data_IF_183971525123
#
_entry.id   IF_183971525123
#
_cell.length_a   1.000
_cell.length_b   1.000
_cell.length_c   1.000
_cell.angle_alpha   90.00
_cell.angle_beta   90.00
_cell.angle_gamma   90.00
#
_symmetry.space_group_name_H-M   'P 1'
#
loop_
_entity.id
_entity.type
_entity.pdbx_description
1 polymer ?
#
# COMPACT_ATOMS: atom_id res chain seq x y z
N UNK A 1 4.22 22.34 0.79
CA UNK A 1 3.35 21.12 1.21
C UNK A 1 4.39 20.65 1.85
N UNK A 2 3.64 20.54 3.44
CA UNK A 2 4.48 19.69 4.50
C UNK A 2 4.29 18.01 4.20
N UNK A 3 5.10 17.26 3.36
CA UNK A 3 4.82 15.77 2.85
C UNK A 3 4.61 14.78 4.15
N UNK A 4 3.41 15.54 5.34
CA UNK A 4 3.09 14.34 6.30
C UNK A 4 1.87 13.75 6.58
N UNK A 5 1.00 14.38 4.99
CA UNK A 5 -0.12 13.24 4.61
C UNK A 5 0.16 12.23 3.94
N UNK A 6 -0.80 10.86 3.88
CA UNK A 6 -0.61 9.96 3.45
C UNK A 6 -1.23 10.35 2.40
N UNK A 7 -0.83 9.64 1.32
CA UNK A 7 -1.02 9.30 -0.06
C UNK A 7 -2.87 9.20 -0.09
N UNK A 8 -3.48 9.50 -0.76
CA UNK A 8 -5.11 9.33 -1.30
C UNK A 8 -5.42 7.70 -1.80
N UNK A 9 -6.35 7.26 -1.86
CA UNK A 9 -6.43 6.07 -2.56
C UNK A 9 -6.35 6.04 -4.14
N UNK A 10 -6.88 7.06 -4.52
CA UNK A 10 -6.23 7.46 -6.16
C UNK A 10 -4.67 7.54 -6.31
N UNK A 11 -3.47 8.19 -5.57
CA UNK A 11 -2.17 8.34 -5.49
C UNK A 11 -1.87 6.97 -5.65
N UNK A 12 -2.17 6.32 -4.41
CA UNK A 12 -2.44 5.02 -4.12
C UNK A 12 -2.01 4.37 -5.63
N UNK A 13 -3.13 4.16 -6.31
CA UNK A 13 -3.56 3.21 -7.46
C UNK A 13 -2.97 3.89 -8.46
N UNK A 14 -2.47 5.07 -8.56
CA UNK A 14 -1.93 5.40 -9.86
C UNK A 14 -0.03 4.84 -9.85
N UNK A 15 -0.05 5.25 -8.09
CA UNK A 15 1.17 4.60 -8.00
C UNK A 15 2.10 3.42 -8.70
N UNK A 16 0.73 2.33 -8.09
CA UNK A 16 1.13 0.67 -7.85
C UNK A 16 0.78 0.11 -9.74
N UNK A 17 -0.30 1.21 -9.97
CA UNK A 17 -0.19 0.78 -11.46
C UNK A 17 0.93 1.36 -12.32
N UNK A 18 1.72 2.04 -12.23
CA UNK A 18 2.83 3.17 -12.36
C UNK A 18 4.21 1.62 -12.67
N UNK A 19 3.98 1.10 -11.23
CA UNK A 19 4.98 0.36 -10.57
C UNK A 19 4.84 -1.04 -11.27
N UNK A 20 3.53 -1.33 -12.27
CA UNK A 20 3.25 -2.36 -13.20
C UNK A 20 2.21 -3.20 -12.10
N UNK A 21 1.95 -3.05 -11.05
CA UNK A 21 0.69 -3.86 -10.40
C UNK A 21 -0.56 -3.94 -11.74
N UNK A 22 -1.32 -4.94 -11.65
CA UNK A 22 -2.42 -4.35 -12.56
C UNK A 22 -3.58 -5.35 -11.70
N UNK A 23 -5.18 -5.64 -12.72
CA UNK A 23 -6.14 -5.84 -12.33
C UNK A 23 -5.89 -7.33 -11.79
N UNK A 24 -5.04 -8.37 -12.08
CA UNK A 24 -4.73 -9.38 -11.70
C UNK A 24 -4.33 -9.95 -10.84
N UNK A 25 -3.46 -8.74 -9.84
CA UNK A 25 -2.69 -8.74 -9.09
C UNK A 25 -3.51 -8.90 -7.50
N UNK A 26 -3.37 -9.47 -6.74
CA UNK A 26 -4.01 -9.67 -5.38
C UNK A 26 -4.10 -9.18 -4.41
N UNK A 27 -4.25 -7.76 -4.12
CA UNK A 27 -4.47 -6.83 -3.25
C UNK A 27 -4.54 -6.51 -2.00
N UNK A 28 -4.22 -5.90 -0.50
CA UNK A 28 -4.67 -6.38 0.40
C UNK A 28 -4.19 -4.76 0.81
N UNK A 29 -5.73 -4.32 1.86
CA UNK A 29 -5.62 -3.20 2.28
C UNK A 29 -5.75 -2.93 3.47
N UNK A 30 -4.90 -2.63 4.47
CA UNK A 30 -4.26 -2.68 5.85
C UNK A 30 -5.27 -1.10 6.17
N UNK A 31 -6.05 -0.82 6.49
CA UNK A 31 -6.82 0.78 6.90
C UNK A 31 -7.13 0.76 8.32
N UNK A 32 -7.17 1.69 8.96
CA UNK A 32 -8.25 2.23 9.76
C UNK A 32 -9.35 2.49 9.40
N UNK A 33 -10.36 3.44 9.99
CA UNK A 33 -11.54 3.67 9.37
C UNK A 33 -10.96 5.27 7.99
N UNK A 34 -11.22 4.58 7.01
CA UNK A 34 -10.89 5.69 5.56
C UNK A 34 -12.53 6.78 6.17
N UNK A 35 -12.03 7.85 5.65
CA UNK A 35 -13.32 8.82 5.77
C UNK A 35 -13.64 8.88 4.36
N UNK A 36 -15.32 9.14 4.24
CA UNK A 36 -16.16 8.96 2.91
C UNK A 36 -15.64 7.51 1.99
N UNK A 37 -15.61 6.11 2.75
CA UNK A 37 -14.95 5.11 2.10
C UNK A 37 -15.30 5.13 0.35
N UNK A 38 -17.09 5.16 0.51
CA UNK A 38 -17.10 4.30 -0.91
C UNK A 38 -16.74 5.47 -1.41
N UNK A 39 -16.74 6.80 -1.57
CA UNK A 39 -16.39 7.61 -2.85
C UNK A 39 -14.68 8.05 -2.88
N UNK A 40 -14.03 7.48 -1.35
CA UNK A 40 -12.43 7.72 -1.70
C UNK A 40 -11.72 6.19 -2.46
N UNK A 41 -12.34 5.63 -2.22
CA UNK A 41 -11.76 3.85 -2.55
C UNK A 41 -12.13 3.75 -3.98
N UNK A 42 -13.50 4.34 -4.77
CA UNK A 42 -13.66 3.91 -5.66
C UNK A 42 -12.68 3.92 -6.54
N UNK A 43 -12.15 5.10 -7.08
CA UNK A 43 -10.90 4.71 -7.87
C UNK A 43 -9.77 3.48 -7.72
N UNK A 44 -9.32 3.19 -6.43
CA UNK A 44 -8.61 2.21 -6.31
C UNK A 44 -9.49 1.04 -6.69
N UNK A 45 -10.64 1.07 -6.41
CA UNK A 45 -11.06 -0.04 -6.50
C UNK A 45 -11.58 -0.70 -8.19
N UNK A 46 -11.96 0.62 -8.57
CA UNK A 46 -11.57 0.22 -10.09
C UNK A 46 -10.13 -0.02 -11.01
N UNK A 47 -9.17 0.34 -10.40
CA UNK A 47 -7.97 0.25 -10.33
C UNK A 47 -8.02 -1.18 -9.84
N UNK A 48 -8.17 -2.02 -9.12
CA UNK A 48 -7.48 -3.01 -8.50
C UNK A 48 -8.99 -4.37 -8.02
N UNK A 49 -9.41 -4.98 -8.90
CA UNK A 49 -10.81 -6.02 -8.52
C UNK A 49 -10.14 -6.84 -7.80
N UNK A 50 -9.47 -7.12 -7.18
CA UNK A 50 -9.16 -8.10 -6.63
C UNK A 50 -8.76 -7.82 -5.05
N UNK A 51 -9.04 -6.45 -4.63
CA UNK A 51 -8.26 -5.57 -3.71
C UNK A 51 -9.54 -6.15 -2.16
N UNK A 52 -8.93 -7.04 -1.63
CA UNK A 52 -9.05 -7.21 -0.09
C UNK A 52 -9.19 -6.46 0.87
N UNK A 53 -9.97 -6.42 2.42
CA UNK A 53 -9.60 -5.53 3.33
C UNK A 53 -9.94 -7.02 4.28
N UNK A 54 -9.61 -6.58 6.13
CA UNK A 54 -9.84 -7.38 6.95
C UNK A 54 -11.07 -7.99 6.80
N UNK A 55 -11.81 -6.93 6.46
CA UNK A 55 -13.68 -7.01 6.59
C UNK A 55 -14.01 -7.80 5.51
N UNK A 56 -13.30 -8.39 4.21
CA UNK A 56 -14.07 -9.17 3.43
C UNK A 56 -12.86 -10.30 3.19
N UNK A 57 -11.92 -10.63 3.93
CA UNK A 57 -11.11 -11.78 3.63
C UNK A 57 -11.73 -13.49 4.39
N UNK A 58 -13.08 -13.10 5.11
CA UNK A 58 -13.80 -13.83 5.31
C UNK A 58 -14.97 -13.73 5.89
N UNK A 59 -15.95 -15.01 6.06
CA UNK A 59 -17.29 -14.44 6.61
C UNK A 59 -17.61 -13.93 7.66
N UNK A 60 -18.92 -12.80 8.44
CA UNK A 60 -18.82 -12.35 9.21
C UNK A 60 -18.71 -13.10 10.42
N UNK A 61 -19.44 -14.49 10.06
CA UNK A 61 -19.84 -15.66 11.23
C UNK A 61 -17.86 -15.62 11.70
N UNK A 62 -16.94 -15.84 10.39
CA UNK A 62 -15.63 -16.23 11.06
C UNK A 62 -14.63 -15.07 11.86
N UNK A 63 -15.40 -14.08 10.81
CA UNK A 63 -14.82 -12.51 11.35
C UNK A 63 -14.84 -12.47 13.58
N UNK A 64 -16.09 -12.61 13.56
CA UNK A 64 -17.09 -12.39 14.88
C UNK A 64 -16.82 -12.95 15.95
N UNK A 65 -15.40 -13.47 16.03
CA UNK A 65 -14.18 -13.19 17.23
C UNK A 65 -13.15 -12.79 17.23
N UNK A 66 -12.83 -11.69 16.00
CA UNK A 66 -11.81 -10.72 15.57
C UNK A 66 -12.37 -9.52 15.85
N UNK A 67 -13.62 -9.14 15.95
CA UNK A 67 -14.11 -7.56 15.80
C UNK A 67 -13.79 -6.60 16.90
N UNK A 68 -12.89 -7.25 17.94
CA UNK A 68 -12.39 -5.76 18.88
C UNK A 68 -11.00 -5.58 18.47
N UNK A 69 -10.52 -4.08 18.17
CA UNK A 69 -9.86 -3.63 17.37
C UNK A 69 -8.44 -3.97 17.31
N UNK A 70 -8.18 -4.76 18.63
CA UNK A 70 -6.85 -5.32 18.72
C UNK A 70 -6.68 -6.39 17.70
N UNK A 71 -7.87 -7.74 17.59
CA UNK A 71 -7.81 -8.27 16.91
C UNK A 71 -7.66 -8.36 15.31
N UNK A 72 -8.66 -7.58 15.06
CA UNK A 72 -8.62 -7.02 13.14
C UNK A 72 -7.22 -6.31 13.14
N UNK A 73 -6.38 -5.98 14.02
CA UNK A 73 -5.42 -5.14 13.94
C UNK A 73 -4.17 -6.72 13.63
N UNK A 74 -3.93 -7.64 13.86
CA UNK A 74 -3.23 -8.64 14.01
C UNK A 74 -3.36 -9.73 12.92
N UNK A 75 -4.93 -9.48 12.05
CA UNK A 75 -5.51 -9.88 10.64
C UNK A 75 -4.19 -9.04 9.72
N UNK A 76 -4.56 -7.58 9.76
CA UNK A 76 -3.56 -6.67 9.19
C UNK A 76 -2.26 -6.79 9.29
N UNK A 77 -1.80 -7.19 10.19
CA UNK A 77 -0.79 -7.72 10.78
C UNK A 77 0.12 -8.93 9.84
N UNK A 78 -0.98 -10.18 10.27
CA UNK A 78 -0.75 -11.38 9.92
C UNK A 78 -0.55 -11.01 7.77
N UNK A 79 -1.63 -10.99 7.28
CA UNK A 79 -1.37 -10.82 5.51
C UNK A 79 -0.24 -9.56 5.37
N UNK A 80 0.00 -8.59 5.99
CA UNK A 80 0.87 -7.52 4.91
C UNK A 80 2.32 -8.19 5.95
N UNK A 81 2.78 -8.99 6.89
CA UNK A 81 3.63 -9.81 6.66
C UNK A 81 4.13 -10.71 5.82
N UNK A 82 3.55 -11.52 5.51
CA UNK A 82 3.20 -12.90 4.24
C UNK A 82 3.16 -12.56 3.26
N UNK A 83 2.69 -11.22 3.03
CA UNK A 83 2.53 -10.43 1.54
C UNK A 83 4.02 -10.51 0.37
N UNK A 84 4.00 -10.78 -0.45
CA UNK A 84 4.93 -10.65 -1.24
C UNK A 84 5.63 -9.16 -1.57
N UNK A 85 4.89 -8.40 -1.71
CA UNK A 85 5.32 -6.90 -1.80
C UNK A 85 4.21 -6.12 -0.33
N UNK A 86 5.25 -5.43 0.18
CA UNK A 86 4.43 -5.07 0.85
C UNK A 86 4.68 -3.08 0.90
N UNK A 87 3.53 -2.10 1.10
CA UNK A 87 4.08 -0.82 0.52
C UNK A 87 3.06 -0.41 1.49
N UNK A 88 4.17 0.76 2.14
CA UNK A 88 3.63 1.44 3.46
C UNK A 88 3.22 3.13 2.97
N UNK A 89 2.28 3.70 3.26
CA UNK A 89 1.59 5.08 3.01
C UNK A 89 1.59 6.08 3.63
N UNK A 90 1.56 5.30 4.97
CA UNK A 90 1.58 6.16 6.33
C UNK A 90 2.83 5.90 7.32
N UNK A 91 3.50 6.45 8.13
CA UNK A 91 4.33 6.35 9.12
C UNK A 91 3.91 5.64 10.76
N UNK A 92 4.59 5.36 11.30
CA UNK A 92 4.01 4.94 12.68
C UNK A 92 4.78 3.55 12.78
N UNK A 93 4.00 3.44 14.27
CA UNK A 93 4.78 1.66 14.55
C UNK A 93 4.37 0.65 13.86
N UNK A 94 3.13 0.54 13.49
CA UNK A 94 2.91 -0.46 12.29
C UNK A 94 3.73 -0.99 11.22
N UNK A 95 4.00 -0.09 10.62
CA UNK A 95 4.75 -0.30 9.49
C UNK A 95 6.40 -0.35 9.80
N UNK A 96 7.12 0.38 10.84
CA UNK A 96 7.84 -0.08 11.56
C UNK A 96 8.58 -1.86 12.20
N UNK A 97 7.19 -2.05 12.58
CA UNK A 97 6.80 -3.72 13.07
C UNK A 97 6.97 -4.62 12.11
N UNK A 98 6.15 -4.28 10.98
CA UNK A 98 6.31 -5.07 9.74
C UNK A 98 7.89 -5.10 9.17
N UNK A 99 8.37 -3.65 8.86
CA UNK A 99 9.54 -3.96 7.95
C UNK A 99 10.53 -5.27 8.88
N UNK A 100 10.91 -4.31 9.93
CA UNK A 100 11.78 -5.47 11.06
C UNK A 100 11.46 -7.08 10.81
N UNK A 101 10.05 -6.93 11.04
CA UNK A 101 9.75 -8.58 10.81
C UNK A 101 9.71 -9.82 9.59
N UNK A 102 9.45 -9.18 8.53
CA UNK A 102 9.44 -9.28 7.14
C UNK A 102 11.23 -9.18 6.85
N UNK A 103 11.93 -8.46 7.25
CA UNK A 103 13.46 -8.38 6.91
C UNK A 103 13.84 -10.00 8.03
N UNK A 104 13.46 -10.42 9.12
CA UNK A 104 13.97 -11.26 9.81
C UNK A 104 13.29 -12.55 8.94
N UNK A 105 11.79 -12.75 8.62
CA UNK A 105 11.51 -13.73 8.16
C UNK A 105 12.16 -14.40 6.44
N UNK A 106 12.23 -13.26 5.97
CA UNK A 106 13.14 -13.34 4.62
C UNK A 106 14.33 -13.14 4.32
N UNK A 107 15.36 -13.20 5.00
CA UNK A 107 16.62 -13.16 5.77
C UNK A 107 17.29 -12.15 4.90
N UNK A 108 16.45 -10.72 4.94
CA UNK A 108 16.85 -9.39 4.82
C UNK A 108 16.04 -9.41 3.32
N UNK A 109 15.59 -10.65 2.08
CA UNK A 109 14.70 -10.17 0.78
C UNK A 109 13.84 -10.58 1.12
N UNK A 110 13.17 -9.29 2.08
CA UNK A 110 11.50 -8.81 1.97
C UNK A 110 11.56 -7.81 1.17
N UNK A 111 10.46 -7.77 0.06
CA UNK A 111 10.29 -6.74 -1.22
C UNK A 111 9.02 -5.85 -0.18
N UNK A 112 9.74 -4.22 0.04
CA UNK A 112 9.40 -3.35 1.38
C UNK A 112 8.98 -2.05 0.05
N UNK A 113 8.01 -1.36 -0.22
CA UNK A 113 7.89 -0.02 -0.96
C UNK A 113 7.57 1.02 -0.05
N UNK A 114 8.13 2.19 0.36
CA UNK A 114 8.04 2.83 0.79
C UNK A 114 8.60 4.17 0.09
N UNK A 115 7.32 4.91 -0.53
CA UNK A 115 7.26 6.06 -1.47
C UNK A 115 7.88 6.97 -0.86
N UNK A 116 8.69 7.99 -1.06
CA UNK A 116 9.00 9.50 -1.19
C UNK A 116 7.66 10.02 -1.59
N UNK A 117 6.60 10.54 -0.80
CA UNK A 117 5.86 11.06 -0.58
C UNK A 117 6.00 12.45 -1.33
N UNK A 118 6.96 13.43 -0.75
CA UNK A 118 7.46 14.49 -1.55
C UNK A 118 7.46 14.59 -2.75
N UNK A 119 8.15 14.06 -3.39
CA UNK A 119 8.42 14.04 -4.72
C UNK A 119 7.23 13.08 -5.68
N UNK A 120 6.58 12.45 -4.83
CA UNK A 120 4.92 12.16 -5.73
C UNK A 120 4.29 13.12 -5.47
N UNK A 121 3.86 13.94 -4.83
CA UNK A 121 3.39 14.79 -4.63
C UNK A 121 3.12 15.96 -5.79
N UNK A 122 4.78 16.38 -5.65
CA UNK A 122 5.09 16.89 -6.97
C UNK A 122 5.02 16.69 -8.63
N UNK A 123 5.12 15.36 -8.65
CA UNK A 123 4.89 14.38 -9.94
C UNK A 123 3.01 14.51 -9.40
N UNK A 124 1.89 14.54 -8.55
CA UNK A 124 1.00 14.26 -9.02
C UNK A 124 0.21 15.47 -9.40
N UNK A 125 0.97 16.52 -9.06
CA UNK A 125 0.32 18.08 -8.93
C UNK A 125 0.96 18.82 -10.79
N UNK A 126 1.43 17.52 -11.18
CA UNK A 126 1.28 18.32 -12.68
C UNK A 126 0.17 17.73 -13.42
N UNK A 127 -0.58 19.18 -13.77
CA UNK A 127 -1.76 18.58 -14.62
C UNK A 127 -1.59 17.88 -16.45
N UNK A 128 -0.53 18.66 -16.72
CA UNK A 128 0.36 18.25 -18.22
C UNK A 128 0.95 16.87 -17.87
N UNK A 129 1.10 15.99 -17.29
CA UNK A 129 1.87 15.03 -17.26
C UNK A 129 1.11 14.12 -17.89
N UNK A 130 1.86 13.31 -18.96
CA UNK A 130 1.10 12.44 -19.96
C UNK A 130 1.89 11.20 -18.83
N UNK A 131 0.49 10.33 -19.21
CA UNK A 131 0.73 8.89 -18.43
C UNK A 131 2.02 8.47 -18.79
N UNK A 132 2.54 8.18 -20.14
CA UNK A 132 3.50 7.52 -20.61
C UNK A 132 4.75 8.42 -19.46
N UNK A 133 5.11 9.54 -19.01
CA UNK A 133 6.10 10.19 -18.64
C UNK A 133 6.15 9.68 -17.00
N UNK A 134 4.96 9.97 -16.55
CA UNK A 134 4.17 9.61 -15.51
C UNK A 134 4.74 8.03 -14.67
N UNK A 135 4.26 6.86 -15.79
CA UNK A 135 4.58 5.83 -15.56
C UNK A 135 6.06 5.57 -15.50
N UNK A 136 7.02 6.38 -16.45
CA UNK A 136 8.49 6.24 -16.32
C UNK A 136 9.20 6.64 -15.12
N UNK A 137 8.72 7.84 -14.57
CA UNK A 137 9.39 8.35 -13.37
C UNK A 137 8.60 7.70 -12.19
N UNK A 138 7.32 6.53 -12.29
CA UNK A 138 6.86 6.15 -11.13
C UNK A 138 7.80 4.74 -11.37
N UNK A 139 8.54 3.93 -12.22
CA UNK A 139 9.16 2.59 -12.06
C UNK A 139 10.39 3.20 -11.91
N UNK A 140 11.20 4.79 -12.20
CA UNK A 140 12.13 4.90 -11.73
C UNK A 140 12.40 5.05 -10.20
N UNK A 141 11.38 5.18 -9.03
CA UNK A 141 11.00 5.46 -8.19
C UNK A 141 11.09 3.99 -7.58
N UNK A 142 10.19 3.42 -7.82
CA UNK A 142 10.36 1.74 -7.27
C UNK A 142 11.51 1.06 -7.63
N UNK A 143 12.63 1.53 -8.49
CA UNK A 143 14.10 1.08 -8.72
C UNK A 143 14.63 1.45 -7.81
N UNK A 144 14.46 2.57 -6.95
CA UNK A 144 15.05 3.17 -5.93
C UNK A 144 14.90 2.65 -4.94
N UNK A 145 13.47 2.38 -4.61
CA UNK A 145 13.10 1.55 -3.46
C UNK A 145 13.16 0.21 -3.36
N UNK A 146 13.51 -0.48 -4.34
CA UNK A 146 13.85 -2.25 -4.06
C UNK A 146 15.67 -1.82 -3.63
N UNK A 147 16.55 -0.83 -4.12
CA UNK A 147 17.78 -0.97 -3.72
C UNK A 147 18.20 -0.48 -2.53
N UNK A 148 17.36 0.80 -1.75
CA UNK A 148 17.49 1.40 -0.60
C UNK A 148 18.12 0.17 0.14
N UNK A 149 17.37 -0.67 0.56
CA UNK A 149 17.77 -2.32 1.50
C UNK A 149 18.40 -3.27 1.38
N UNK A 150 18.88 -3.14 -0.26
CA UNK A 150 20.04 -4.20 -0.14
C UNK A 150 20.90 -3.80 0.30
N UNK A 151 21.35 -4.32 1.21
CA UNK A 151 22.63 -4.79 2.08
C UNK A 151 23.84 -5.07 1.19
#
# INVERSE_FOLDING_TARGET
MNGKCPLSPLEVGLMLRGMGFNNNTANYLASGRIYKAEKNMAPLLEMFRLLQTKETLASDEDLSPFKNFSRMAAIDYSVCVHSEVFVTTKGGNFPHFLIGHRRYLYGGHAKIIKPDKRRLAILFDNPCIRWKSLKRQLITLADQYENAWRC
#
